data_IF_318263654442
#
_entry.id   IF_318263654442
#
_cell.length_a   1.000
_cell.length_b   1.000
_cell.length_c   1.000
_cell.angle_alpha   90.00
_cell.angle_beta   90.00
_cell.angle_gamma   90.00
#
_symmetry.space_group_name_H-M   'P 1'
#
loop_
_entity.id
_entity.type
_entity.pdbx_description
1 polymer ?
#
# COMPACT_ATOMS: atom_id res chain seq x y z
N UNK A 1 9.57 -6.80 -7.28
CA UNK A 1 8.24 -7.36 -6.52
C UNK A 1 7.93 -5.90 -6.08
N UNK A 2 6.39 -5.94 -6.41
CA UNK A 2 5.90 -4.36 -6.14
C UNK A 2 4.96 -4.25 -4.66
N UNK A 3 4.75 -3.32 -4.51
CA UNK A 3 4.11 -3.04 -2.66
C UNK A 3 3.02 -2.23 -3.22
N UNK A 4 1.78 -2.56 -3.50
CA UNK A 4 0.37 -1.77 -3.51
C UNK A 4 0.21 -1.49 -2.13
N UNK A 5 0.08 -0.24 -1.76
CA UNK A 5 -0.59 0.63 -0.45
C UNK A 5 -1.66 1.58 -0.77
N UNK A 6 -2.84 1.27 -0.01
CA UNK A 6 -3.78 2.36 -0.20
C UNK A 6 -4.30 2.17 1.34
N UNK A 7 -4.87 3.43 1.58
CA UNK A 7 -5.74 4.37 2.56
C UNK A 7 -7.11 3.61 2.54
N UNK A 8 -8.04 3.11 3.66
CA UNK A 8 -9.23 2.49 3.81
C UNK A 8 -10.13 3.39 3.35
N UNK A 9 -10.14 5.08 3.39
CA UNK A 9 -10.70 6.37 3.08
C UNK A 9 -10.20 6.65 2.02
N UNK A 10 -9.54 6.18 1.03
CA UNK A 10 -8.87 6.75 -0.58
C UNK A 10 -10.09 6.95 -0.95
N UNK A 11 -10.43 8.41 -1.62
CA UNK A 11 -11.97 8.58 -2.18
C UNK A 11 -11.15 9.30 -3.88
N UNK A 12 -9.89 9.21 -3.86
CA UNK A 12 -8.81 9.71 -5.27
C UNK A 12 -8.99 8.18 -6.17
N UNK A 13 -8.29 7.91 -5.64
CA UNK A 13 -7.76 6.13 -6.36
C UNK A 13 -8.81 5.29 -5.98
N UNK A 14 -8.95 5.15 -4.65
CA UNK A 14 -9.50 3.98 -3.99
C UNK A 14 -9.00 2.59 -3.92
N UNK A 15 -9.82 1.64 -3.21
CA UNK A 15 -9.44 0.09 -2.88
C UNK A 15 -9.74 -0.51 -4.12
N UNK A 16 -10.58 -0.35 -4.75
CA UNK A 16 -10.91 -1.18 -6.00
C UNK A 16 -9.75 -0.91 -7.07
N UNK A 17 -9.46 0.20 -7.23
CA UNK A 17 -8.60 0.23 -8.63
C UNK A 17 -6.94 0.00 -7.93
N UNK A 18 -7.03 -0.01 -6.53
CA UNK A 18 -5.51 -0.42 -5.84
C UNK A 18 -5.10 -2.32 -6.23
N UNK A 19 -6.76 -3.21 -5.80
CA UNK A 19 -6.99 -3.98 -6.17
C UNK A 19 -6.68 -4.24 -7.70
N UNK A 20 -7.46 -3.91 -8.34
CA UNK A 20 -7.27 -4.15 -9.91
C UNK A 20 -5.70 -4.49 -10.11
N UNK A 21 -5.02 -3.26 -9.54
CA UNK A 21 -3.53 -3.06 -9.88
C UNK A 21 -2.64 -3.98 -9.26
N UNK A 22 -2.66 -4.27 -7.89
CA UNK A 22 -2.32 -5.21 -7.12
C UNK A 22 -2.32 -6.83 -7.92
N UNK A 23 -3.42 -7.29 -8.64
CA UNK A 23 -4.16 -8.25 -8.90
C UNK A 23 -3.46 -8.42 -10.14
N UNK A 24 -2.90 -7.29 -11.14
CA UNK A 24 -2.39 -7.38 -11.99
C UNK A 24 -1.14 -7.33 -12.04
N UNK A 25 -0.14 -7.45 -11.41
CA UNK A 25 1.38 -7.53 -10.52
C UNK A 25 2.11 -8.52 -10.20
N UNK A 26 2.85 -9.06 -11.20
CA UNK A 26 3.62 -10.14 -10.45
C UNK A 26 4.40 -9.96 -9.49
N UNK A 27 4.86 -11.33 -8.23
CA UNK A 27 5.59 -10.77 -7.13
C UNK A 27 5.01 -9.64 -6.06
N UNK A 28 4.06 -9.52 -5.98
CA UNK A 28 3.13 -8.25 -5.56
C UNK A 28 2.60 -8.63 -3.59
N UNK A 29 2.37 -7.53 -3.22
CA UNK A 29 2.09 -7.77 -1.63
C UNK A 29 1.33 -6.00 -1.81
N UNK A 30 -0.16 -6.07 -1.70
CA UNK A 30 -1.20 -5.27 -1.17
C UNK A 30 -1.80 -5.30 0.24
N UNK A 31 -1.50 -3.89 0.65
CA UNK A 31 -2.54 -3.88 2.48
C UNK A 31 -3.32 -2.30 2.02
N UNK A 32 -4.02 -2.01 3.00
CA UNK A 32 -4.40 -1.30 3.35
C UNK A 32 -4.25 -0.67 4.80
N UNK A 33 -4.27 0.38 4.47
CA UNK A 33 -3.84 1.45 5.98
C UNK A 33 -5.04 1.68 6.68
N UNK A 34 -5.49 1.50 7.53
CA UNK A 34 -6.50 1.65 8.20
C UNK A 34 -6.38 3.31 8.34
N UNK A 35 -7.66 4.30 8.60
CA UNK A 35 -7.38 5.36 9.24
C UNK A 35 -6.65 6.73 8.44
N UNK A 36 -6.57 6.04 7.18
CA UNK A 36 -6.49 7.05 6.00
C UNK A 36 -7.36 6.79 4.80
N UNK A 37 -6.68 8.19 4.11
CA UNK A 37 -7.20 8.60 2.98
C UNK A 37 -6.06 7.92 1.90
N UNK A 38 -5.93 9.41 0.19
CA UNK A 38 -5.27 9.02 -0.45
C UNK A 38 -3.70 8.87 0.04
N UNK A 39 -3.19 10.22 0.53
CA UNK A 39 -2.13 10.56 1.07
C UNK A 39 -1.46 9.82 2.85
N UNK A 40 -1.74 8.42 2.45
CA UNK A 40 -1.79 7.35 3.45
C UNK A 40 -0.01 7.41 4.04
N UNK A 41 1.06 8.06 3.62
CA UNK A 41 2.23 7.79 4.04
C UNK A 41 2.52 9.62 4.92
N UNK A 42 1.68 10.33 4.77
CA UNK A 42 1.12 11.24 5.39
C UNK A 42 0.19 11.43 6.66
N UNK A 43 -0.95 10.69 6.43
CA UNK A 43 -2.13 10.45 7.56
C UNK A 43 -1.90 9.30 8.42
N UNK A 44 -0.75 8.23 7.63
CA UNK A 44 -0.30 7.72 9.08
C UNK A 44 1.25 6.96 8.53
N UNK A 45 2.08 7.82 9.11
CA UNK A 45 3.17 7.94 8.50
C UNK A 45 3.95 6.15 8.99
N UNK A 46 3.57 6.21 10.54
CA UNK A 46 4.48 4.78 11.15
C UNK A 46 3.53 3.47 10.23
N UNK A 47 2.57 3.73 9.50
CA UNK A 47 1.99 2.36 9.40
C UNK A 47 2.66 2.54 8.07
N UNK A 48 2.23 3.35 7.16
CA UNK A 48 2.85 3.47 5.85
C UNK A 48 4.65 2.88 5.97
N UNK A 49 5.48 3.34 6.83
CA UNK A 49 6.36 3.22 6.78
C UNK A 49 7.00 2.10 7.15
N UNK A 50 6.21 1.59 8.14
CA UNK A 50 6.25 -0.03 8.65
C UNK A 50 6.16 -0.93 7.18
N UNK A 51 5.34 -0.64 6.49
CA UNK A 51 4.55 -1.94 5.32
C UNK A 51 6.21 -1.28 4.35
N UNK A 52 6.39 -0.22 4.43
CA UNK A 52 7.61 -0.01 3.52
C UNK A 52 8.94 -0.73 3.53
N UNK A 53 9.25 -0.26 4.95
CA UNK A 53 10.47 -1.37 5.42
C UNK A 53 10.36 -2.66 5.66
N UNK A 54 8.93 -3.27 5.63
CA UNK A 54 8.67 -4.58 5.74
C UNK A 54 9.42 -5.10 4.10
N UNK A 55 8.80 -3.98 2.92
CA UNK A 55 8.97 -4.74 1.41
C UNK A 55 9.95 -4.66 1.24
N UNK A 56 11.03 -3.54 1.69
CA UNK A 56 12.05 -3.56 1.47
C UNK A 56 13.04 -4.48 2.01
N UNK A 57 13.07 -5.03 2.92
CA UNK A 57 13.54 -6.23 3.63
C UNK A 57 13.27 -7.87 2.91
N UNK A 58 12.05 -7.92 2.18
CA UNK A 58 11.88 -8.72 1.51
C UNK A 58 12.58 -8.75 0.07
N UNK A 59 12.75 -7.66 -0.89
CA UNK A 59 13.19 -7.33 -1.92
C UNK A 59 14.31 -7.61 -2.22
N UNK A 60 15.30 -7.02 -0.85
CA UNK A 60 16.92 -7.04 -0.86
C UNK A 60 17.23 -8.52 -0.35
N UNK A 61 16.49 -9.59 -0.10
CA UNK A 61 16.93 -11.20 -0.01
C UNK A 61 16.77 -11.47 -1.39
#
# INVERSE_FOLDING_TARGET
>A
PALVVCGDRDTVTGVEASQVLAGGLHKTAYVIVKDAGHLANQEQPARFNAWVLSHLHIATR
#
